data_IF_750236049561
#
_entry.id   IF_750236049561
#
_cell.length_a   1.000
_cell.length_b   1.000
_cell.length_c   1.000
_cell.angle_alpha   90.00
_cell.angle_beta   90.00
_cell.angle_gamma   90.00
#
_symmetry.space_group_name_H-M   'P 1'
#
loop_
_entity.id
_entity.type
_entity.pdbx_description
1 polymer ?
#
# COMPACT_ATOMS: atom_id res chain seq x y z
N UNK A 1 4.20 -20.58 0.47
CA UNK A 1 4.68 -20.10 1.67
C UNK A 1 4.20 -19.21 2.13
N UNK A 2 3.65 -18.91 3.17
CA UNK A 2 2.88 -17.14 3.27
C UNK A 2 3.92 -16.51 3.13
N UNK A 3 3.29 -15.34 3.03
CA UNK A 3 4.53 -13.89 2.45
C UNK A 3 3.39 -12.87 3.65
N UNK A 4 3.94 -12.11 4.30
CA UNK A 4 3.22 -11.16 5.23
C UNK A 4 3.62 -9.54 4.86
N UNK A 5 2.45 -8.95 4.38
CA UNK A 5 2.70 -7.50 4.16
C UNK A 5 2.23 -7.04 5.42
N UNK A 6 3.47 -5.71 6.03
CA UNK A 6 3.18 -5.14 7.31
C UNK A 6 2.36 -4.18 7.06
N UNK A 7 1.43 -3.32 7.35
CA UNK A 7 0.66 -1.90 7.25
C UNK A 7 2.07 -0.92 8.08
N UNK A 8 1.63 0.42 7.37
CA UNK A 8 2.60 1.56 7.84
C UNK A 8 2.63 1.34 9.57
N UNK A 9 1.27 1.60 10.23
CA UNK A 9 1.59 1.35 11.55
C UNK A 9 2.44 0.73 12.20
N UNK A 10 2.72 -0.53 11.86
CA UNK A 10 3.46 -1.71 12.31
C UNK A 10 5.20 -0.91 12.39
N UNK A 11 5.84 -0.38 10.79
CA UNK A 11 6.68 -0.02 10.48
C UNK A 11 6.66 1.61 11.43
N UNK A 12 5.84 2.49 11.79
CA UNK A 12 5.80 3.79 12.77
C UNK A 12 6.09 3.10 14.11
N UNK A 13 6.07 1.91 14.39
CA UNK A 13 6.22 1.24 16.16
C UNK A 13 7.30 0.84 15.87
N UNK A 14 7.61 0.05 14.86
CA UNK A 14 9.29 0.08 15.22
C UNK A 14 10.25 1.39 14.44
N UNK A 15 9.84 2.07 14.39
CA UNK A 15 10.82 3.49 14.41
C UNK A 15 10.67 3.89 15.61
N UNK A 16 9.63 3.63 16.33
CA UNK A 16 9.43 4.96 17.58
C UNK A 16 9.80 3.44 18.48
N UNK A 17 10.73 2.37 18.26
CA UNK A 17 11.18 1.20 19.41
C UNK A 17 10.58 0.48 20.12
N UNK A 18 8.86 0.70 19.44
CA UNK A 18 7.92 0.07 20.61
C UNK A 18 7.98 -1.88 19.53
N UNK A 19 8.70 -1.83 19.18
CA UNK A 19 9.01 -3.43 18.11
C UNK A 19 10.29 -3.03 17.62
N UNK A 20 10.81 -4.64 17.80
CA UNK A 20 12.46 -4.72 17.20
C UNK A 20 12.34 -5.21 16.20
N UNK A 21 13.23 -5.08 14.78
CA UNK A 21 13.53 -5.62 14.28
C UNK A 21 13.70 -7.24 13.61
N UNK A 22 14.35 -8.03 14.75
CA UNK A 22 14.20 -9.50 15.22
C UNK A 22 12.75 -9.66 14.94
N UNK A 23 12.01 -9.44 15.44
CA UNK A 23 10.56 -9.74 15.60
C UNK A 23 9.98 -9.69 14.53
N UNK A 24 10.46 -9.01 13.41
CA UNK A 24 9.61 -8.83 12.09
C UNK A 24 10.86 -10.17 11.11
N UNK A 25 12.30 -9.13 11.31
CA UNK A 25 13.08 -10.32 10.17
C UNK A 25 13.64 -11.09 10.54
N UNK A 26 13.90 -11.33 12.11
CA UNK A 26 14.44 -12.63 12.29
C UNK A 26 14.28 -14.21 12.59
N UNK A 27 12.77 -14.11 12.11
CA UNK A 27 12.13 -15.41 11.50
C UNK A 27 12.04 -16.54 10.39
N UNK A 28 12.77 -17.21 10.94
CA UNK A 28 13.52 -17.81 9.29
C UNK A 28 12.18 -18.77 8.88
N UNK A 29 11.12 -18.90 9.22
CA UNK A 29 9.52 -19.55 8.43
C UNK A 29 8.62 -18.57 8.30
N UNK A 30 9.07 -17.26 8.40
CA UNK A 30 8.35 -15.98 7.90
C UNK A 30 8.94 -15.17 7.07
N UNK A 31 8.11 -14.65 5.41
CA UNK A 31 8.86 -14.09 4.72
C UNK A 31 7.89 -12.93 4.68
N UNK A 32 8.61 -11.58 5.14
CA UNK A 32 8.23 -10.23 5.03
C UNK A 32 8.33 -9.40 3.77
N UNK A 33 6.92 -9.07 3.21
CA UNK A 33 7.20 -8.30 1.99
C UNK A 33 6.58 -7.00 2.02
N UNK A 34 7.37 -6.17 1.24
CA UNK A 34 6.98 -4.34 1.54
C UNK A 34 5.70 -4.21 0.50
N UNK A 35 4.86 -3.55 0.34
CA UNK A 35 4.34 -2.48 0.01
C UNK A 35 4.55 -1.71 -0.41
N UNK A 36 4.50 -1.25 -2.03
CA UNK A 36 5.16 -0.04 -2.84
C UNK A 36 4.68 1.30 -1.82
N UNK A 37 3.46 1.22 -1.44
CA UNK A 37 2.92 2.58 -1.31
C UNK A 37 2.79 2.73 0.74
N UNK A 38 3.13 2.08 0.80
CA UNK A 38 3.89 1.61 2.32
C UNK A 38 5.08 2.61 2.51
N UNK A 39 5.77 1.85 1.74
CA UNK A 39 7.20 2.50 1.61
C UNK A 39 7.17 4.39 1.16
N UNK A 40 6.62 4.23 0.42
CA UNK A 40 6.17 5.94 -0.23
C UNK A 40 6.02 7.14 0.56
N UNK A 41 4.47 5.99 1.28
CA UNK A 41 4.57 6.95 2.54
C UNK A 41 4.98 7.36 3.48
N UNK A 42 5.90 6.29 4.31
CA UNK A 42 7.35 6.35 5.30
C UNK A 42 8.42 7.28 4.60
N UNK A 43 8.64 7.06 3.32
CA UNK A 43 9.64 8.01 2.52
C UNK A 43 9.38 9.34 2.92
N UNK A 44 7.80 9.56 2.67
CA UNK A 44 7.84 11.04 2.70
C UNK A 44 7.84 11.76 3.76
N UNK A 45 7.36 10.81 5.61
CA UNK A 45 7.61 11.54 6.54
C UNK A 45 9.27 11.54 6.63
N UNK A 46 9.86 10.83 6.25
CA UNK A 46 11.72 10.86 6.34
C UNK A 46 12.31 12.30 5.45
N UNK A 47 11.50 12.48 4.53
CA UNK A 47 12.23 13.73 3.71
C UNK A 47 11.34 14.82 4.51
N UNK A 48 10.38 15.14 5.06
CA UNK A 48 9.98 16.00 5.61
C UNK A 48 10.55 16.22 7.19
N UNK A 49 10.82 15.22 7.77
CA UNK A 49 10.49 15.44 9.19
C UNK A 49 12.28 16.01 9.85
N UNK A 50 12.97 15.62 9.39
CA UNK A 50 14.19 16.72 9.84
C UNK A 50 15.64 15.53 9.93
N UNK A 51 16.27 16.24 10.82
CA UNK A 51 16.89 15.01 10.87
C UNK A 51 16.72 14.34 12.24
N UNK A 52 16.59 14.66 13.78
CA UNK A 52 15.63 14.06 14.44
C UNK A 52 15.34 12.76 14.13
N UNK A 53 13.83 13.25 13.43
CA UNK A 53 13.01 12.04 12.74
C UNK A 53 13.94 11.52 11.74
N UNK A 54 14.59 11.62 11.03
CA UNK A 54 15.61 10.84 9.92
C UNK A 54 16.64 9.70 10.33
N UNK A 55 17.19 9.98 11.98
CA UNK A 55 17.80 9.43 12.48
C UNK A 55 16.92 8.15 13.12
N UNK A 56 16.17 8.74 13.70
CA UNK A 56 15.11 7.70 14.29
C UNK A 56 14.40 6.81 13.65
N UNK A 57 14.34 6.94 12.22
CA UNK A 57 13.69 6.51 10.84
C UNK A 57 14.92 5.43 10.00
N UNK A 58 16.05 5.47 10.31
CA UNK A 58 16.77 4.55 9.72
C UNK A 58 17.33 3.80 9.96
N UNK A 59 16.71 2.76 11.33
CA UNK A 59 16.52 1.60 11.70
C UNK A 59 15.74 0.55 11.17
N UNK A 60 14.53 1.50 10.85
CA UNK A 60 13.38 1.08 10.35
C UNK A 60 13.99 0.53 8.95
N UNK A 61 14.33 1.88 8.10
CA UNK A 61 14.58 1.78 6.54
C UNK A 61 15.78 0.48 6.64
N UNK A 62 16.53 0.03 7.40
CA UNK A 62 17.90 -0.81 7.79
C UNK A 62 17.19 -2.38 7.44
N UNK A 63 15.58 -2.44 8.63
CA UNK A 63 14.69 -3.22 8.91
C UNK A 63 14.23 -3.82 7.39
N UNK A 64 13.80 -2.95 6.80
CA UNK A 64 12.99 -2.80 5.42
C UNK A 64 14.16 -3.45 4.36
N UNK A 65 15.26 -2.73 4.26
CA UNK A 65 15.88 -3.20 3.03
C UNK A 65 16.43 -5.12 3.22
N UNK A 66 15.91 -5.68 4.44
CA UNK A 66 16.27 -6.88 4.39
C UNK A 66 14.61 -7.45 3.39
N UNK A 67 13.89 -7.01 3.66
CA UNK A 67 12.45 -7.47 2.80
C UNK A 67 12.53 -7.32 1.21
N UNK A 68 11.30 -8.31 1.03
CA UNK A 68 11.19 -8.39 -0.57
C UNK A 68 10.10 -7.11 -0.75
N UNK A 69 10.77 -6.87 -1.81
CA UNK A 69 9.63 -5.43 -2.16
C UNK A 69 8.44 -6.56 -3.27
N UNK A 70 7.18 -6.06 -2.52
CA UNK A 70 5.84 -6.18 -4.01
C UNK A 70 6.18 -5.59 -5.25
N UNK A 71 5.28 -5.78 -6.33
CA UNK A 71 5.44 -4.73 -7.38
C UNK A 71 3.91 -3.77 -6.63
N UNK A 72 3.91 -2.90 -7.68
CA UNK A 72 2.53 -1.92 -7.79
C UNK A 72 1.68 -2.40 -7.70
N UNK A 73 0.76 -2.32 -7.00
CA UNK A 73 -0.88 -3.19 -6.76
C UNK A 73 -1.51 -2.70 -8.59
N UNK A 74 -1.46 -2.13 -8.85
CA UNK A 74 -1.80 -1.73 -10.74
C UNK A 74 -1.30 -3.22 -11.73
N UNK A 75 0.02 -3.31 -11.57
CA UNK A 75 0.99 -4.04 -11.87
C UNK A 75 0.11 -5.84 -11.22
N UNK A 76 0.35 -5.38 -10.26
CA UNK A 76 -0.43 -7.15 -9.71
C UNK A 76 -1.67 -7.19 -10.04
N UNK A 77 -2.49 -6.43 -10.04
CA UNK A 77 -3.88 -6.36 -10.91
C UNK A 77 -3.75 -7.09 -12.07
N UNK A 78 -3.08 -6.65 -12.46
CA UNK A 78 -3.04 -6.77 -14.44
C UNK A 78 -2.53 -8.13 -14.12
N UNK A 79 -1.54 -8.52 -13.67
CA UNK A 79 -1.02 -9.90 -13.69
C UNK A 79 -2.12 -10.61 -13.43
N UNK A 80 -2.47 -10.81 -12.19
CA UNK A 80 -3.57 -11.84 -11.39
C UNK A 80 -4.78 -12.06 -12.59
N UNK A 81 -5.40 -10.70 -13.11
CA UNK A 81 -6.43 -10.73 -13.98
C UNK A 81 -6.22 -11.87 -15.07
N UNK A 82 -5.18 -11.15 -15.92
CA UNK A 82 -4.97 -11.59 -17.49
C UNK A 82 -3.97 -13.08 -17.45
N UNK A 83 -3.37 -13.11 -16.48
CA UNK A 83 -2.15 -13.80 -15.94
C UNK A 83 -0.82 -13.91 -17.21
N UNK A 84 -0.57 -12.47 -17.47
CA UNK A 84 0.37 -12.08 -18.50
C UNK A 84 1.39 -11.27 -17.76
N UNK A 85 2.60 -10.96 -17.87
CA UNK A 85 3.81 -10.25 -17.13
C UNK A 85 3.79 -8.84 -17.86
N UNK A 86 2.49 -8.31 -16.60
CA UNK A 86 2.06 -6.85 -16.64
C UNK A 86 2.65 -5.92 -17.67
N UNK A 87 2.04 -5.11 -17.90
CA UNK A 87 2.83 -3.86 -18.72
C UNK A 87 3.29 -3.05 -18.13
N UNK A 88 4.77 -2.57 -18.62
CA UNK A 88 5.89 -2.10 -17.95
C UNK A 88 5.64 -1.18 -17.20
N UNK A 89 5.66 -1.37 -15.96
CA UNK A 89 5.47 -0.04 -14.80
C UNK A 89 6.75 0.82 -15.45
N UNK A 90 6.63 2.23 -15.46
CA UNK A 90 7.46 2.79 -15.13
C UNK A 90 8.49 2.78 -13.84
N UNK A 91 8.07 2.38 -12.77
CA UNK A 91 8.56 2.03 -11.56
C UNK A 91 8.58 0.92 -11.00
N UNK A 92 9.91 0.13 -10.81
CA UNK A 92 9.73 -1.08 -10.64
C UNK A 92 10.26 -1.42 -9.27
N UNK A 93 10.26 -2.42 -8.60
CA UNK A 93 10.39 -2.95 -7.23
C UNK A 93 12.43 -2.20 -6.85
N UNK A 94 13.14 -2.55 -7.95
CA UNK A 94 14.45 -1.95 -7.84
C UNK A 94 14.45 -0.30 -7.88
N UNK A 95 13.86 0.60 -8.00
CA UNK A 95 13.78 1.87 -7.47
C UNK A 95 13.30 2.02 -5.99
N UNK A 96 12.61 1.35 -5.57
CA UNK A 96 12.40 1.08 -3.76
C UNK A 96 13.75 0.35 -3.10
N UNK A 97 14.28 -0.10 -3.79
CA UNK A 97 15.69 -0.61 -2.83
C UNK A 97 16.39 0.70 -3.47
N UNK A 98 16.83 1.10 -4.34
CA UNK A 98 17.34 2.22 -4.32
C UNK A 98 17.07 3.45 -3.29
N UNK A 99 16.06 3.68 -3.10
CA UNK A 99 15.59 4.55 -2.09
C UNK A 99 15.58 4.35 -0.73
N UNK A 100 15.88 2.75 -0.39
CA UNK A 100 16.10 2.40 1.08
C UNK A 100 17.54 2.42 1.11
N UNK A 101 18.68 2.43 -0.21
CA UNK A 101 20.00 2.25 0.17
C UNK A 101 20.31 3.83 0.12
N UNK A 102 19.44 4.85 -0.42
CA UNK A 102 20.11 5.88 -0.06
C UNK A 102 19.76 6.46 1.50
N UNK A 103 18.83 6.13 2.01
CA UNK A 103 18.27 6.24 3.72
C UNK A 103 19.44 5.85 4.30
N UNK A 104 19.54 4.43 3.72
CA UNK A 104 20.93 3.71 4.61
C UNK A 104 22.42 4.35 4.43
N UNK A 105 22.66 5.07 3.00
CA UNK A 105 23.68 4.97 3.10
C UNK A 105 24.09 6.28 3.98
N UNK A 106 22.85 7.19 3.81
CA UNK A 106 23.63 8.68 4.02
C UNK A 106 23.94 9.02 5.90
N UNK A 107 24.48 9.34 6.01
CA UNK A 107 24.97 10.02 7.71
C UNK A 107 24.14 10.40 8.51
N UNK A 108 23.81 11.55 7.24
CA UNK A 108 22.67 13.00 7.95
C UNK A 108 21.59 12.79 7.24
N UNK A 109 19.98 13.62 7.70
CA UNK A 109 19.19 14.05 6.62
C UNK A 109 19.60 15.22 5.48
N UNK A 110 20.98 16.06 5.69
CA UNK A 110 20.74 16.99 4.66
C UNK A 110 22.01 16.02 3.84
N UNK A 111 22.14 14.83 4.10
CA UNK A 111 23.29 14.66 3.12
C UNK A 111 21.90 13.58 2.27
N UNK A 112 21.38 13.07 3.29
CA UNK A 112 20.05 12.01 1.96
C UNK A 112 18.98 12.93 1.07
N UNK A 113 18.84 14.35 1.85
CA UNK A 113 18.08 14.99 1.13
C UNK A 113 18.97 15.91 -0.81
N UNK A 114 20.36 16.10 -0.01
CA UNK A 114 21.22 16.01 -1.20
C UNK A 114 20.59 15.26 -2.50
N UNK A 115 20.24 14.13 -2.04
CA UNK A 115 20.58 12.68 -3.13
C UNK A 115 19.09 12.54 -3.25
N UNK A 116 18.19 12.79 -2.62
CA UNK A 116 16.83 12.98 -2.93
C UNK A 116 16.14 14.07 -3.93
N UNK A 117 16.73 15.26 -3.99
CA UNK A 117 16.63 16.35 -4.39
C UNK A 117 17.33 16.42 -5.97
N UNK A 118 18.58 15.50 -5.73
CA UNK A 118 19.18 15.74 -7.50
C UNK A 118 17.79 15.68 -8.63
N UNK A 119 18.36 16.00 -9.61
CA UNK A 119 17.45 16.19 -10.63
C UNK A 119 16.65 14.89 -11.51
N UNK A 120 17.94 14.06 -11.41
CA UNK A 120 17.42 12.60 -11.71
C UNK A 120 17.39 11.41 -10.50
N UNK A 121 17.11 11.57 -9.57
CA UNK A 121 16.88 10.94 -8.27
C UNK A 121 15.93 10.11 -8.53
N UNK A 122 15.80 8.83 -7.69
CA UNK A 122 14.52 7.72 -7.91
C UNK A 122 13.71 8.62 -6.96
N UNK A 123 13.83 9.25 -6.00
CA UNK A 123 12.65 9.80 -5.23
C UNK A 123 12.14 10.74 -5.67
N UNK A 124 12.71 11.88 -6.63
CA UNK A 124 11.93 13.16 -7.36
C UNK A 124 11.05 12.49 -8.49
N UNK A 125 11.73 11.74 -9.38
CA UNK A 125 10.79 10.77 -10.26
C UNK A 125 9.74 9.71 -9.45
N UNK A 126 9.58 9.25 -8.29
CA UNK A 126 8.70 8.75 -8.03
C UNK A 126 7.46 9.19 -6.85
N UNK A 127 8.24 10.67 -6.57
CA UNK A 127 7.02 11.41 -5.48
C UNK A 127 6.44 12.16 -6.88
N UNK A 128 6.48 12.73 -8.23
CA UNK A 128 6.50 12.91 -9.01
C UNK A 128 4.82 12.08 -9.57
N UNK A 129 5.81 10.94 -10.06
CA UNK A 129 4.75 10.09 -10.25
C UNK A 129 3.63 9.83 -8.84
N UNK A 130 3.70 9.57 -7.87
CA UNK A 130 2.81 9.64 -6.82
C UNK A 130 2.00 10.59 -6.76
N UNK A 131 2.19 11.98 -6.95
CA UNK A 131 1.29 13.17 -7.15
C UNK A 131 0.78 13.04 -8.14
N UNK A 132 1.05 12.58 -9.10
CA UNK A 132 -0.07 12.34 -10.36
C UNK A 132 -1.09 11.54 -9.95
N UNK A 133 -0.43 10.06 -9.21
CA UNK A 133 -1.85 9.45 -8.89
C UNK A 133 -2.23 9.37 -7.93
N UNK A 134 -2.11 10.20 -7.00
CA UNK A 134 -2.93 10.76 -5.86
C UNK A 134 -3.94 11.95 -6.36
N UNK A 135 -3.41 12.91 -7.43
CA UNK A 135 -4.57 13.44 -8.06
C UNK A 135 -5.25 12.92 -9.22
N UNK A 136 -5.23 12.18 -9.38
CA UNK A 136 -6.04 10.90 -10.00
C UNK A 136 -6.87 10.42 -9.54
N UNK A 137 -6.61 9.57 -7.96
CA UNK A 137 -7.12 9.27 -7.13
C UNK A 137 -8.32 9.86 -6.92
N UNK A 138 -7.91 10.94 -6.27
CA UNK A 138 -8.79 12.54 -5.35
C UNK A 138 -9.58 12.25 -6.24
N UNK A 139 -9.12 12.68 -7.94
CA UNK A 139 -10.60 12.61 -8.95
C UNK A 139 -11.50 11.77 -8.70
N UNK A 140 -11.01 10.61 -8.75
CA UNK A 140 -11.65 9.28 -8.84
C UNK A 140 -12.37 9.20 -7.97
N UNK A 141 -12.12 8.95 -6.86
CA UNK A 141 -13.04 8.76 -5.23
C UNK A 141 -13.91 10.13 -5.24
N UNK A 142 -13.75 11.07 -5.68
CA UNK A 142 -14.39 12.37 -5.86
C UNK A 142 -15.92 12.03 -6.58
N UNK A 143 -15.65 11.20 -7.81
CA UNK A 143 -16.62 10.68 -9.20
C UNK A 143 -16.99 9.56 -8.48
N UNK A 144 -16.77 8.49 -7.85
CA UNK A 144 -17.03 7.78 -7.33
C UNK A 144 -18.10 7.57 -5.95
N UNK A 145 -17.57 8.85 -5.38
CA UNK A 145 -18.46 9.57 -4.28
C UNK A 145 -19.93 10.06 -4.49
N UNK A 146 -20.14 11.14 -6.11
CA UNK A 146 -20.94 11.23 -6.74
C UNK A 146 -21.74 10.50 -7.36
N UNK A 147 -21.20 9.18 -7.62
CA UNK A 147 -21.47 7.99 -8.51
C UNK A 147 -22.24 7.16 -7.74
N UNK A 148 -21.74 7.12 -6.32
CA UNK A 148 -22.05 6.69 -5.46
C UNK A 148 -24.00 6.84 -4.86
N UNK A 149 -23.56 8.22 -4.83
CA UNK A 149 -25.39 8.60 -4.47
C UNK A 149 -26.63 8.40 -5.37
N UNK A 150 -26.22 7.59 -6.57
CA UNK A 150 -27.22 6.99 -7.07
C UNK A 150 -26.36 5.98 -8.18
N UNK A 151 -25.43 5.22 -8.23
CA UNK A 151 -25.49 3.91 -8.79
C UNK A 151 -25.38 2.51 -8.40
N UNK A 152 -25.55 1.96 -8.84
CA UNK A 152 -25.50 0.44 -8.35
C UNK A 152 -24.28 -0.39 -7.53
N UNK A 153 -24.06 -1.14 -7.09
CA UNK A 153 -22.85 -1.87 -6.56
C UNK A 153 -22.22 -2.17 -7.76
N UNK A 154 -22.60 -3.04 -8.87
CA UNK A 154 -22.14 -3.15 -9.87
C UNK A 154 -21.55 -2.02 -11.03
N UNK A 155 -21.67 -1.30 -11.04
CA UNK A 155 -21.32 0.66 -11.50
C UNK A 155 -20.14 0.44 -10.80
N UNK A 156 -19.86 0.38 -9.45
CA UNK A 156 -19.05 0.80 -8.68
C UNK A 156 -18.10 -0.21 -9.07
N UNK A 157 -17.98 -1.41 -9.17
CA UNK A 157 -17.06 -2.60 -9.67
C UNK A 157 -16.90 -2.22 -10.86
N UNK A 158 -17.35 -1.79 -11.88
CA UNK A 158 -16.89 -1.19 -13.27
C UNK A 158 -16.24 -0.05 -13.24
N UNK A 159 -16.34 0.88 -12.88
CA UNK A 159 -15.30 1.90 -12.61
C UNK A 159 -13.17 1.49 -11.72
N UNK A 160 -14.04 1.16 -10.68
CA UNK A 160 -12.95 0.39 -9.95
C UNK A 160 -11.76 -0.87 -11.12
N UNK A 161 -12.38 -1.15 -11.98
CA UNK A 161 -12.00 -2.42 -12.93
C UNK A 161 -11.38 -1.62 -13.56
N UNK A 162 -11.83 -0.10 -14.53
CA UNK A 162 -11.40 0.59 -15.51
C UNK A 162 -10.44 1.52 -14.21
N UNK A 163 -10.61 1.79 -13.42
CA UNK A 163 -9.48 2.60 -12.74
C UNK A 163 -8.09 1.83 -12.84
N UNK A 164 -7.93 0.71 -12.52
CA UNK A 164 -6.93 -0.56 -12.07
C UNK A 164 -6.76 -1.11 -13.63
N UNK A 165 -7.00 -0.71 -14.68
CA UNK A 165 -6.82 -1.71 -15.90
C UNK A 165 -5.94 -0.89 -16.66
N UNK A 166 -4.29 -1.70 -16.69
CA UNK A 166 -3.56 -1.15 -17.66
C UNK A 166 -3.97 -1.08 -19.04
N UNK A 167 -4.90 -1.72 -19.73
CA UNK A 167 -4.90 -2.31 -21.25
C UNK A 167 -6.22 -1.68 -21.58
N UNK A 168 -6.75 -0.91 -20.57
CA UNK A 168 -8.07 -0.32 -21.25
C UNK A 168 -9.45 -1.19 -21.39
N UNK A 169 -8.78 -2.33 -21.01
CA UNK A 169 -9.97 -4.09 -21.20
C UNK A 169 -10.49 -3.73 -19.61
N UNK A 170 -11.65 -4.32 -19.66
CA UNK A 170 -12.56 -4.21 -18.00
C UNK A 170 -12.88 -5.54 -18.11
N UNK A 171 -12.18 -5.88 -16.81
CA UNK A 171 -12.21 -7.33 -16.49
C UNK A 171 -13.47 -7.81 -16.31
N UNK A 172 -14.18 -9.28 -16.30
CA UNK A 172 -15.56 -9.48 -16.39
C UNK A 172 -16.01 -9.03 -14.84
N UNK A 173 -16.86 -8.39 -14.32
CA UNK A 173 -17.02 -8.06 -13.05
C UNK A 173 -17.17 -8.91 -11.90
N UNK A 174 -16.98 -10.03 -12.01
CA UNK A 174 -17.43 -11.37 -11.31
C UNK A 174 -16.19 -11.65 -11.53
N UNK A 175 -15.65 -12.22 -12.05
CA UNK A 175 -13.76 -12.56 -11.80
C UNK A 175 -13.02 -11.62 -10.52
N UNK A 176 -13.40 -9.80 -11.11
CA UNK A 176 -12.58 -8.92 -10.27
C UNK A 176 -13.10 -9.09 -8.90
N UNK A 177 -14.30 -9.43 -8.75
CA UNK A 177 -14.91 -9.25 -7.48
C UNK A 177 -14.33 -10.62 -6.80
N UNK A 178 -14.30 -11.65 -7.38
CA UNK A 178 -14.08 -12.54 -6.31
C UNK A 178 -12.46 -12.63 -6.05
N UNK A 179 -11.65 -12.10 -6.93
CA UNK A 179 -9.90 -11.68 -6.56
C UNK A 179 -9.66 -11.41 -5.52
N UNK A 180 -10.58 -9.74 -5.84
CA UNK A 180 -10.53 -8.79 -4.99
C UNK A 180 -11.62 -8.44 -4.03
N UNK A 181 -11.74 -9.25 -3.49
CA UNK A 181 -13.39 -8.88 -2.42
C UNK A 181 -13.02 -7.85 -1.06
N UNK A 182 -11.85 -8.39 -0.56
CA UNK A 182 -11.47 -7.50 0.36
C UNK A 182 -11.12 -5.74 0.04
N UNK A 183 -10.57 -5.39 -1.19
CA UNK A 183 -10.43 -4.69 -1.60
C UNK A 183 -11.78 -3.82 -1.99
N UNK A 184 -12.55 -4.45 -2.89
CA UNK A 184 -13.97 -3.89 -3.02
C UNK A 184 -14.98 -3.55 -1.87
N UNK A 185 -14.97 -4.49 -0.87
CA UNK A 185 -15.84 -4.16 0.02
C UNK A 185 -15.25 -3.30 1.70
N UNK A 186 -13.90 -2.99 1.07
CA UNK A 186 -13.83 -1.92 2.10
C UNK A 186 -13.63 -0.51 1.42
N UNK A 187 -13.54 -0.54 -0.14
CA UNK A 187 -14.59 0.93 -0.32
C UNK A 187 -15.65 0.81 -0.32
N UNK A 188 -16.55 -0.08 -0.30
CA UNK A 188 -17.85 0.22 -0.47
C UNK A 188 -18.24 0.74 1.07
N UNK A 189 -17.20 0.43 2.08
CA UNK A 189 -17.85 0.20 3.84
C UNK A 189 -16.89 2.29 3.45
N UNK A 190 -16.10 2.39 2.61
CA UNK A 190 -16.00 3.68 2.67
C UNK A 190 -17.02 4.52 1.98
N UNK A 191 -17.52 4.27 0.89
CA UNK A 191 -18.41 4.74 0.50
C UNK A 191 -19.89 5.06 1.17
N UNK A 192 -20.11 3.79 1.73
CA UNK A 192 -21.43 4.35 2.96
C UNK A 192 -21.11 5.08 3.61
N UNK A 193 -20.22 5.25 4.42
CA UNK A 193 -19.81 6.48 5.36
C UNK A 193 -20.15 7.42 4.89
N UNK A 194 -19.11 7.83 3.78
CA UNK A 194 -19.06 9.38 3.33
C UNK A 194 -20.82 9.68 2.58
N UNK A 195 -21.98 8.56 2.41
CA UNK A 195 -23.05 8.68 2.26
C UNK A 195 -23.89 9.25 3.27
N UNK A 196 -23.11 8.56 4.62
CA UNK A 196 -23.92 8.89 5.94
C UNK A 196 -23.64 10.03 6.54
N UNK A 197 -22.97 10.71 5.68
CA UNK A 197 -22.23 12.29 6.15
C UNK A 197 -21.19 12.41 6.99
N UNK A 198 -20.18 10.97 6.76
CA UNK A 198 -18.69 11.43 7.60
C UNK A 198 -17.90 12.08 6.64
N UNK A 199 -17.40 12.92 7.07
CA UNK A 199 -16.02 13.53 6.42
C UNK A 199 -14.56 12.60 5.97
N UNK A 200 -14.78 11.00 6.07
CA UNK A 200 -14.06 10.58 6.10
C UNK A 200 -13.07 10.81 4.93
N UNK A 201 -13.60 10.81 3.84
CA UNK A 201 -12.50 11.03 2.80
C UNK A 201 -12.15 12.61 2.28
N UNK A 202 -12.11 13.42 3.12
CA UNK A 202 -12.01 14.77 3.63
C UNK A 202 -10.22 14.86 4.24
N UNK A 203 -10.18 14.11 4.67
CA UNK A 203 -9.05 13.67 5.58
C UNK A 203 -8.58 12.23 5.92
N UNK A 204 -8.61 11.40 4.78
CA UNK A 204 -8.29 9.91 4.77
C UNK A 204 -7.19 9.83 3.59
N UNK A 205 -5.89 10.19 3.57
CA UNK A 205 -5.03 9.64 2.49
C UNK A 205 -4.90 8.34 3.26
N UNK A 206 -5.17 7.98 4.34
CA UNK A 206 -4.50 6.47 4.40
C UNK A 206 -5.95 5.21 3.88
N UNK A 207 -6.90 6.07 4.06
CA UNK A 207 -7.70 5.33 3.43
C UNK A 207 -7.09 4.18 1.95
N UNK A 208 -6.63 5.01 0.89
CA UNK A 208 -6.22 5.11 0.04
C UNK A 208 -5.12 3.76 0.16
N UNK A 209 -4.07 4.26 1.23
CA UNK A 209 -3.32 3.04 0.72
C UNK A 209 -3.40 1.72 1.70
N UNK A 210 -4.39 2.13 2.48
CA UNK A 210 -5.09 0.74 3.42
C UNK A 210 -5.55 -0.06 2.16
N UNK A 211 -6.40 0.75 1.37
CA UNK A 211 -7.44 -0.07 0.06
C UNK A 211 -5.74 -0.95 -0.73
N UNK A 212 -4.85 0.07 -0.89
CA UNK A 212 -3.69 -0.43 -1.96
C UNK A 212 -3.44 -1.83 -1.41
N UNK A 213 -3.35 -2.02 -0.09
CA UNK A 213 -2.86 -3.33 0.61
C UNK A 213 -3.54 -4.91 0.38
N UNK A 214 -5.10 -4.13 0.29
CA UNK A 214 -6.37 -5.60 0.31
C UNK A 214 -6.20 -6.04 -1.50
N UNK A 215 -5.52 -5.26 -2.33
CA UNK A 215 -4.92 -5.65 -3.80
C UNK A 215 -4.19 -7.26 -3.34
N UNK A 216 -3.35 -6.98 -3.06
CA UNK A 216 -2.71 -8.37 -2.53
C UNK A 216 -2.91 -9.26 -2.21
N UNK A 217 -4.41 -9.42 -1.16
CA UNK A 217 -5.11 -10.46 -1.06
C UNK A 217 -5.64 -11.89 -1.98
N UNK A 218 -5.45 -11.14 -2.89
CA UNK A 218 -5.63 -11.87 -4.12
C UNK A 218 -4.81 -13.18 -4.67
N UNK A 219 -3.46 -13.04 -3.63
CA UNK A 219 -2.84 -14.11 -3.61
C UNK A 219 -3.46 -14.70 -2.94
N UNK A 220 -2.79 -16.00 -2.58
CA UNK A 220 -3.68 -16.71 -1.71
C UNK A 220 -2.81 -17.32 -0.20
N UNK A 221 -1.61 -16.39 -0.61
CA UNK A 221 -0.64 -16.92 0.15
C UNK A 221 -0.20 -15.51 1.09
N UNK A 222 -0.85 -14.26 0.26
CA UNK A 222 -0.37 -13.06 0.92
C UNK A 222 -1.41 -12.98 2.52
N UNK A 223 -0.78 -12.36 3.79
CA UNK A 223 -1.21 -12.39 4.56
C UNK A 223 -0.85 -10.60 5.13
N UNK A 224 -1.86 -9.99 5.27
CA UNK A 224 -2.06 -8.20 5.81
C UNK A 224 -1.66 -8.53 7.39
N UNK A 225 -0.67 -7.49 8.08
CA UNK A 225 -0.56 -7.38 9.18
C UNK A 225 -1.00 -6.00 9.53
N UNK A 226 -2.06 -5.91 10.49
CA UNK A 226 -2.08 -4.29 10.54
C UNK A 226 -2.92 -4.70 12.31
N UNK A 227 -2.33 -3.41 12.92
CA UNK A 227 -2.72 -2.79 14.51
C UNK A 227 -4.17 -2.20 14.29
N UNK A 228 -4.90 -1.93 13.09
CA UNK A 228 -6.02 -1.51 12.95
C UNK A 228 -6.79 -2.55 12.74
N UNK A 229 -8.53 -2.75 12.87
CA UNK A 229 -9.27 -3.33 12.97
C UNK A 229 -10.05 -2.96 11.79
N UNK A 230 -10.19 -3.52 10.93
CA UNK A 230 -10.69 -3.99 9.49
C UNK A 230 -11.89 -4.29 9.34
N UNK A 231 -12.16 -5.13 10.54
CA UNK A 231 -13.12 -6.00 10.83
C UNK A 231 -14.83 -5.64 10.28
N UNK A 232 -14.88 -4.26 10.72
CA UNK A 232 -16.28 -3.35 9.86
C UNK A 232 -16.38 -2.82 8.93
N UNK A 233 -15.11 -3.04 7.89
CA UNK A 233 -15.14 -2.51 6.64
C UNK A 233 -15.17 -3.95 5.98
N UNK A 234 -14.89 -5.17 6.21
CA UNK A 234 -14.31 -5.96 5.32
C UNK A 234 -14.86 -7.16 5.55
N UNK A 235 -16.58 -7.33 6.52
CA UNK A 235 -17.08 -8.26 7.05
C UNK A 235 -17.61 -9.92 6.15
N UNK A 236 -17.59 -9.44 4.82
CA UNK A 236 -18.16 -10.51 4.11
C UNK A 236 -17.17 -11.52 3.55
N UNK A 237 -16.13 -10.85 3.04
CA UNK A 237 -14.85 -11.12 2.12
C UNK A 237 -14.46 -12.46 2.94
N UNK A 238 -14.28 -13.28 1.64
CA UNK A 238 -13.30 -14.45 2.74
C UNK A 238 -11.93 -14.00 2.94
N UNK A 239 -11.38 -13.13 2.04
CA UNK A 239 -9.94 -12.91 2.62
C UNK A 239 -9.99 -12.30 4.09
N UNK A 240 -10.79 -12.21 4.66
CA UNK A 240 -11.02 -10.98 5.92
C UNK A 240 -10.01 -12.04 7.10
N UNK A 241 -10.07 -13.56 6.76
CA UNK A 241 -9.19 -14.22 7.79
C UNK A 241 -7.58 -14.04 7.58
N UNK A 242 -6.99 -13.70 6.42
CA UNK A 242 -5.89 -13.50 6.23
C UNK A 242 -5.57 -11.76 6.72
N UNK A 243 -6.46 -11.62 7.63
CA UNK A 243 -5.68 -10.19 8.40
C UNK A 243 -5.55 -10.56 9.39
N UNK A 244 -4.51 -10.13 10.02
CA UNK A 244 -4.39 -10.80 11.53
C UNK A 244 -3.08 -9.12 12.70
N UNK A 245 -3.69 -9.83 13.46
CA UNK A 245 -3.39 -8.55 14.10
C UNK A 245 -1.54 -8.78 14.17
N UNK A 246 -0.84 -7.67 14.58
CA UNK A 246 0.57 -8.42 15.02
C UNK A 246 0.77 -8.99 16.12
N UNK A 247 0.21 -8.82 17.46
CA UNK A 247 0.20 -9.74 18.61
C UNK A 247 0.43 -11.19 17.54
N UNK A 248 -0.85 -11.60 16.95
CA UNK A 248 -0.80 -12.98 16.32
C UNK A 248 0.39 -13.01 15.58
N UNK A 249 0.91 -12.30 14.48
CA UNK A 249 1.97 -12.76 14.04
C UNK A 249 3.37 -12.69 14.71
N UNK A 250 3.00 -12.64 15.93
CA UNK A 250 4.43 -12.82 16.93
C UNK A 250 4.37 -14.30 17.55
N UNK A 251 3.31 -14.98 17.37
CA UNK A 251 2.94 -15.88 17.59
C UNK A 251 3.22 -17.42 16.54
N UNK A 252 3.74 -16.79 15.17
CA UNK A 252 4.16 -17.61 14.23
C UNK A 252 5.74 -18.02 14.23
#
# INVERSE_FOLDING_TARGET
MPFYILDSNIWIDLSQGKIACSDITGRTTVKVALAPFTLTELMRGIVKGGETYFQRNRSMVKCMASCDILELPKVFIYKTLWNVAGGVSKVQPGHYKTLLEMVTSSGSHKQFLRLAEAPRSVWKRMSELDSIHEGVLDKELRSLVKLAKGASVKTLHVNMARTNSLSGIIPEPDSFQEKFSAAIEFLRSCVIQVRRGANALKNNRGLYVDNQLFFYLAAPDAVIVSNEDFSGEIKVSPQKNRIIKFSDFLLL
#
